data_IF_155958079772
#
_entry.id   IF_155958079772
#
_cell.length_a   1.000
_cell.length_b   1.000
_cell.length_c   1.000
_cell.angle_alpha   90.00
_cell.angle_beta   90.00
_cell.angle_gamma   90.00
#
_symmetry.space_group_name_H-M   'P 1'
#
loop_
_entity.id
_entity.type
_entity.pdbx_description
1 polymer ?
#
# COMPACT_ATOMS: atom_id res chain seq x y z
N UNK A 1 -24.42 19.35 7.85
CA UNK A 1 -25.23 17.97 7.49
C UNK A 1 -24.37 16.70 7.48
N UNK A 2 -24.73 15.79 7.82
CA UNK A 2 -23.89 14.47 7.82
C UNK A 2 -24.18 13.78 6.64
N UNK A 3 -22.88 13.76 5.27
CA UNK A 3 -23.05 13.44 4.23
C UNK A 3 -23.87 11.85 3.99
N UNK A 4 -25.04 12.04 2.91
CA UNK A 4 -25.74 10.87 2.73
C UNK A 4 -24.87 10.08 2.19
N UNK A 5 -25.03 8.94 2.10
CA UNK A 5 -25.03 7.25 1.19
C UNK A 5 -24.68 7.80 -0.11
N UNK A 6 -25.38 8.29 -1.02
CA UNK A 6 -25.29 8.90 -2.36
C UNK A 6 -24.09 9.77 -2.63
N UNK A 7 -23.40 10.46 -1.61
CA UNK A 7 -22.80 11.57 -1.63
C UNK A 7 -21.51 10.87 -1.17
N UNK A 8 -21.31 9.86 -0.41
CA UNK A 8 -20.05 9.07 0.16
C UNK A 8 -19.48 7.90 -1.31
N UNK A 9 -20.78 7.34 -1.87
CA UNK A 9 -20.76 6.59 -3.32
C UNK A 9 -19.85 7.40 -4.38
N UNK A 10 -20.16 8.62 -4.60
CA UNK A 10 -19.93 9.15 -5.57
C UNK A 10 -18.66 9.56 -5.62
N UNK A 11 -18.00 10.31 -4.00
CA UNK A 11 -16.78 10.30 -3.97
C UNK A 11 -15.81 9.10 -3.84
N UNK A 12 -16.08 8.03 -3.18
CA UNK A 12 -15.56 6.96 -3.83
C UNK A 12 -15.09 6.29 -4.98
N UNK A 13 -16.41 6.34 -6.00
CA UNK A 13 -16.45 6.87 -7.31
C UNK A 13 -15.12 7.79 -7.98
N UNK A 14 -15.24 9.02 -7.34
CA UNK A 14 -14.59 10.07 -8.07
C UNK A 14 -13.26 9.52 -7.48
N UNK A 15 -12.71 9.18 -6.08
CA UNK A 15 -11.47 8.59 -5.68
C UNK A 15 -11.38 7.39 -6.92
N UNK A 16 -11.43 6.15 -6.97
CA UNK A 16 -11.51 5.22 -7.83
C UNK A 16 -11.28 5.24 -9.24
N UNK A 17 -11.79 6.18 -9.94
CA UNK A 17 -11.53 6.79 -11.29
C UNK A 17 -10.65 7.83 -11.34
N UNK A 18 -9.89 8.17 -10.36
CA UNK A 18 -8.43 8.75 -10.41
C UNK A 18 -7.29 8.42 -9.52
N UNK A 19 -7.44 6.78 -9.89
CA UNK A 19 -6.48 5.87 -9.21
C UNK A 19 -6.33 4.79 -10.25
N UNK A 20 -5.47 5.09 -11.57
CA UNK A 20 -5.76 4.04 -12.19
C UNK A 20 -5.48 2.62 -11.90
N UNK A 21 -4.86 2.81 -10.49
CA UNK A 21 -4.87 0.85 -9.97
C UNK A 21 -5.73 0.57 -8.54
N UNK A 22 -7.19 1.57 -8.71
CA UNK A 22 -7.53 1.65 -7.45
C UNK A 22 -8.54 0.78 -7.24
N UNK A 23 -8.39 -0.19 -8.53
CA UNK A 23 -9.51 -1.57 -8.63
C UNK A 23 -7.87 -2.81 -8.78
N UNK A 24 -7.02 -3.19 -8.62
CA UNK A 24 -6.50 -3.76 -9.01
C UNK A 24 -5.37 -4.19 -7.86
N UNK A 25 -5.03 -3.26 -6.93
CA UNK A 25 -4.54 -3.22 -5.40
C UNK A 25 -5.15 -4.45 -4.49
N UNK A 26 -4.39 -5.45 -4.44
CA UNK A 26 -4.27 -6.60 -3.19
C UNK A 26 -4.40 -5.97 -1.96
N UNK A 27 -5.14 -6.43 -0.88
CA UNK A 27 -4.88 -6.12 0.34
C UNK A 27 -4.36 -6.87 0.73
N UNK A 28 -2.82 -6.46 1.63
CA UNK A 28 -1.79 -7.45 2.18
C UNK A 28 -2.18 -6.97 3.80
N UNK A 29 -2.03 -7.78 4.50
CA UNK A 29 -2.52 -7.70 6.09
C UNK A 29 -1.11 -8.99 7.19
N UNK A 30 -0.72 -8.25 7.71
CA UNK A 30 0.37 -8.90 8.37
C UNK A 30 0.51 -8.48 9.96
N UNK A 31 0.95 -9.34 11.20
CA UNK A 31 1.03 -9.16 12.43
C UNK A 31 2.74 -8.87 12.01
N UNK A 32 3.54 -7.47 12.69
CA UNK A 32 4.96 -7.65 12.23
C UNK A 32 5.00 -7.69 14.30
N UNK A 33 6.98 -7.72 14.59
CA UNK A 33 7.06 -7.41 15.54
C UNK A 33 7.30 -6.08 15.73
N UNK A 34 7.37 -5.67 16.87
CA UNK A 34 7.43 -4.11 17.02
C UNK A 34 8.53 -3.64 16.55
N UNK A 35 9.77 -3.94 16.09
CA UNK A 35 11.03 -3.34 15.87
C UNK A 35 10.79 -3.93 14.52
N UNK A 36 10.53 -4.74 14.04
CA UNK A 36 9.84 -4.61 12.15
C UNK A 36 8.64 -3.37 11.87
N UNK A 37 8.27 -2.58 12.49
CA UNK A 37 7.20 -1.85 12.77
C UNK A 37 8.41 -0.38 12.76
N UNK A 38 9.01 -0.33 13.43
CA UNK A 38 9.99 0.79 13.85
C UNK A 38 10.36 0.95 12.81
N UNK A 39 11.47 -0.35 12.18
CA UNK A 39 12.22 -0.06 10.75
C UNK A 39 11.56 0.39 10.17
N UNK A 40 10.14 0.14 9.94
CA UNK A 40 9.02 0.47 8.81
C UNK A 40 9.16 2.09 8.96
N UNK A 41 9.11 2.35 9.75
CA UNK A 41 8.89 4.00 10.14
C UNK A 41 9.94 4.95 9.86
N UNK A 42 11.11 4.28 10.03
CA UNK A 42 12.69 5.10 9.74
C UNK A 42 12.99 5.08 8.09
N UNK A 43 12.59 4.15 7.46
CA UNK A 43 12.19 4.16 6.06
C UNK A 43 11.72 4.61 5.29
N UNK A 44 10.25 4.97 6.21
CA UNK A 44 9.28 6.41 5.31
C UNK A 44 10.14 7.10 5.31
N UNK A 45 10.97 7.79 7.06
CA UNK A 45 11.83 9.06 7.02
C UNK A 45 12.73 8.99 6.15
N UNK A 46 13.30 8.17 5.90
CA UNK A 46 14.41 8.80 5.47
C UNK A 46 14.47 8.47 3.79
N UNK A 47 13.63 8.35 3.21
CA UNK A 47 13.52 7.77 1.83
C UNK A 47 12.13 8.94 1.26
N UNK A 48 11.14 9.31 2.39
CA UNK A 48 10.24 9.71 1.74
C UNK A 48 9.43 8.64 1.29
N UNK A 49 9.32 7.73 1.17
CA UNK A 49 7.95 6.68 0.27
C UNK A 49 7.11 6.59 1.60
N UNK A 50 6.01 6.43 0.81
CA UNK A 50 4.74 5.60 1.33
C UNK A 50 4.99 3.97 1.99
N UNK A 51 3.92 3.79 3.21
CA UNK A 51 3.76 2.47 3.88
C UNK A 51 4.20 1.50 2.39
N UNK A 52 2.99 1.85 1.39
CA UNK A 52 3.12 0.81 0.26
C UNK A 52 4.03 0.60 -0.40
N UNK A 53 4.62 1.52 -1.16
CA UNK A 53 5.87 1.73 -1.76
C UNK A 53 7.06 0.58 -1.01
N UNK A 54 7.10 1.42 0.31
CA UNK A 54 8.20 0.48 1.43
C UNK A 54 7.96 -1.15 1.60
N UNK A 55 6.48 -1.24 1.51
CA UNK A 55 6.58 -3.05 1.76
C UNK A 55 6.66 -3.39 -0.08
N UNK A 56 6.34 -2.76 -1.07
CA UNK A 56 6.18 -3.22 -2.26
C UNK A 56 7.68 -3.22 -2.95
N UNK A 57 8.78 -2.47 -2.37
CA UNK A 57 9.94 -2.43 -2.59
C UNK A 57 11.10 -3.65 -2.32
N UNK A 58 10.66 -3.62 -0.78
CA UNK A 58 10.91 -4.91 0.14
C UNK A 58 10.49 -6.64 -0.40
N UNK A 59 9.27 -6.23 -0.93
CA UNK A 59 8.43 -8.06 -1.73
C UNK A 59 9.38 -7.72 -2.81
N UNK A 60 9.36 -7.06 -4.00
CA UNK A 60 9.96 -7.34 -5.14
C UNK A 60 11.99 -7.66 -5.19
N UNK A 61 12.49 -6.80 -4.68
CA UNK A 61 13.86 -6.98 -4.12
C UNK A 61 13.73 -9.00 -3.93
N UNK A 62 13.48 -9.02 -2.41
CA UNK A 62 13.63 -10.23 -2.19
C UNK A 62 13.28 -11.18 -2.86
N UNK A 63 12.13 -11.26 -3.70
CA UNK A 63 11.46 -11.83 -5.30
C UNK A 63 12.31 -12.00 -6.10
N UNK A 64 13.30 -10.93 -6.72
CA UNK A 64 14.33 -10.75 -7.14
C UNK A 64 16.02 -11.59 -7.00
N UNK A 65 16.01 -11.27 -5.15
CA UNK A 65 16.93 -12.05 -4.79
C UNK A 65 17.06 -13.78 -4.59
N UNK A 66 16.00 -14.00 -4.80
CA UNK A 66 14.91 -15.58 -4.49
C UNK A 66 14.79 -16.30 -5.99
N UNK A 67 14.65 -15.45 -6.74
CA UNK A 67 14.46 -15.61 -8.24
C UNK A 67 13.04 -16.42 -8.07
N UNK A 68 12.06 -15.56 -7.47
CA UNK A 68 10.47 -15.80 -7.54
C UNK A 68 9.96 -14.75 -8.35
N UNK A 69 10.46 -13.76 -9.68
CA UNK A 69 10.34 -13.19 -9.84
C UNK A 69 9.12 -13.65 -11.65
N UNK A 70 9.18 -15.29 -11.52
CA UNK A 70 8.42 -15.65 -12.58
C UNK A 70 7.66 -16.29 -12.42
N UNK A 71 6.49 -17.13 -12.47
CA UNK A 71 5.46 -17.76 -13.04
C UNK A 71 5.00 -18.10 -14.23
#
# INVERSE_FOLDING_TARGET
MAMTAAERQAKYREKALKDPDGHLLVRVQTMLPPQAHANLKRLQKTTGLTQSQCIEQAINRLAEELNCSTE
#
